data_IF_518697876376
#
_entry.id   IF_518697876376
#
_cell.length_a   1.000
_cell.length_b   1.000
_cell.length_c   1.000
_cell.angle_alpha   90.00
_cell.angle_beta   90.00
_cell.angle_gamma   90.00
#
_symmetry.space_group_name_H-M   'P 1'
#
loop_
_entity.id
_entity.type
_entity.pdbx_description
1 polymer ?
#
# COMPACT_ATOMS: atom_id res chain seq x y z
N UNK A 1 -35.78 -28.84 28.49
CA UNK A 1 -34.67 -28.54 29.16
C UNK A 1 -33.37 -28.20 28.30
N UNK A 2 -33.79 -26.59 28.51
CA UNK A 2 -32.64 -26.20 27.68
C UNK A 2 -31.78 -25.99 28.57
N UNK A 3 -30.66 -26.66 27.57
CA UNK A 3 -29.50 -26.18 28.83
C UNK A 3 -28.30 -24.73 28.58
N UNK A 4 -28.16 -23.97 29.51
CA UNK A 4 -27.80 -22.76 29.46
C UNK A 4 -26.44 -22.94 29.45
N UNK A 5 -25.97 -22.10 28.69
CA UNK A 5 -24.47 -22.00 28.52
C UNK A 5 -24.04 -21.44 29.74
N UNK A 6 -22.73 -21.68 30.36
CA UNK A 6 -22.60 -21.05 31.56
C UNK A 6 -22.20 -19.32 31.22
N UNK A 7 -22.47 -18.14 32.53
CA UNK A 7 -21.91 -16.63 32.17
C UNK A 7 -20.86 -16.55 31.62
N UNK A 8 -19.61 -17.39 31.93
CA UNK A 8 -18.37 -17.07 31.17
C UNK A 8 -17.92 -17.37 29.78
N UNK A 9 -19.04 -17.95 28.66
CA UNK A 9 -18.73 -17.66 27.18
C UNK A 9 -19.37 -16.75 26.54
N UNK A 10 -19.68 -15.16 27.08
CA UNK A 10 -19.95 -14.38 26.15
C UNK A 10 -18.44 -13.76 26.43
N UNK A 11 -18.29 -14.57 24.73
CA UNK A 11 -17.00 -14.09 23.86
C UNK A 11 -17.42 -12.85 23.16
N UNK A 12 -16.81 -11.78 23.88
CA UNK A 12 -16.97 -10.60 23.14
C UNK A 12 -16.55 -10.82 21.12
N UNK A 13 -17.98 -9.98 20.87
CA UNK A 13 -17.59 -10.65 19.20
C UNK A 13 -16.26 -9.60 18.46
N UNK A 14 -15.54 -10.35 18.19
CA UNK A 14 -14.20 -10.11 17.53
C UNK A 14 -14.10 -8.73 17.09
N UNK A 15 -13.43 -7.81 17.66
CA UNK A 15 -13.40 -6.12 17.37
C UNK A 15 -12.46 -6.51 16.12
N UNK A 16 -13.13 -6.27 14.96
CA UNK A 16 -12.06 -6.22 13.94
C UNK A 16 -11.88 -4.71 13.77
N UNK A 17 -10.99 -3.91 14.48
CA UNK A 17 -10.72 -2.76 14.16
C UNK A 17 -10.06 -2.62 12.65
N UNK A 18 -11.20 -1.81 11.81
CA UNK A 18 -10.79 -1.69 10.51
C UNK A 18 -9.67 -1.28 10.40
N UNK A 19 -8.64 -2.12 10.03
CA UNK A 19 -7.00 -1.34 9.77
C UNK A 19 -6.73 -1.13 8.15
N UNK A 20 -6.17 -0.04 7.94
CA UNK A 20 -6.00 0.21 6.30
C UNK A 20 -4.92 -0.64 6.15
N UNK A 21 -4.96 -1.83 5.15
CA UNK A 21 -3.58 -2.35 4.60
C UNK A 21 -2.13 -1.58 5.09
N UNK A 22 -2.06 -0.42 4.61
CA UNK A 22 -1.17 0.76 4.56
C UNK A 22 -1.11 0.83 5.78
N UNK A 23 -1.64 1.22 6.51
CA UNK A 23 -1.38 1.50 8.31
C UNK A 23 -1.01 -0.02 9.35
N UNK A 24 -1.12 -0.68 8.65
CA UNK A 24 -0.94 -2.27 9.22
C UNK A 24 0.29 -2.78 8.43
N UNK A 25 0.55 -2.40 7.29
CA UNK A 25 2.00 -2.42 6.61
C UNK A 25 3.02 -1.35 7.22
N UNK A 26 2.56 -0.06 7.35
CA UNK A 26 3.57 0.56 8.14
C UNK A 26 3.97 0.59 9.45
N UNK A 27 3.04 -0.06 10.18
CA UNK A 27 3.05 -0.17 11.54
C UNK A 27 4.14 -2.09 11.87
N UNK A 28 3.66 -2.55 10.76
CA UNK A 28 4.57 -3.81 10.83
C UNK A 28 6.21 -3.44 10.62
N UNK A 29 6.08 -2.46 9.41
CA UNK A 29 7.21 -2.43 9.15
C UNK A 29 8.26 -1.66 10.48
N UNK A 30 7.65 -0.67 10.79
CA UNK A 30 8.72 -0.11 12.06
C UNK A 30 8.82 -0.58 12.94
N UNK A 31 8.86 -1.91 13.45
CA UNK A 31 8.71 -2.75 14.27
C UNK A 31 8.41 -1.08 16.14
N UNK A 32 6.99 -2.19 16.15
CA UNK A 32 7.61 -1.71 17.84
C UNK A 32 8.87 -2.16 18.42
N UNK A 33 10.08 -1.57 18.36
CA UNK A 33 11.06 -1.63 19.63
C UNK A 33 10.41 -2.40 20.92
N UNK A 34 9.79 -3.61 21.13
CA UNK A 34 10.15 -4.14 22.20
C UNK A 34 11.45 -4.64 21.86
N UNK A 35 12.24 -3.62 22.71
CA UNK A 35 13.58 -4.25 23.49
C UNK A 35 13.76 -5.89 23.23
N UNK A 36 15.18 -6.57 22.53
CA UNK A 36 14.87 -7.71 22.31
C UNK A 36 15.34 -7.87 23.79
N UNK A 37 14.81 -8.55 24.63
CA UNK A 37 14.86 -9.05 26.22
C UNK A 37 15.82 -10.19 25.70
N UNK A 38 16.95 -9.94 26.15
CA UNK A 38 17.98 -10.60 26.54
C UNK A 38 16.80 -12.07 26.69
N UNK A 39 17.93 -12.84 26.18
CA UNK A 39 17.72 -14.59 25.99
C UNK A 39 18.19 -15.18 27.84
N UNK A 40 18.05 -14.53 29.06
CA UNK A 40 18.20 -15.22 30.34
C UNK A 40 17.56 -14.43 31.34
N UNK A 41 16.28 -14.26 31.78
CA UNK A 41 15.27 -13.96 32.99
C UNK A 41 14.38 -14.51 32.93
N UNK A 42 14.14 -15.77 33.81
CA UNK A 42 12.85 -16.48 34.22
C UNK A 42 12.03 -15.39 35.39
N UNK A 43 11.71 -14.31 34.74
CA UNK A 43 10.39 -12.68 35.34
C UNK A 43 9.31 -13.24 34.94
N UNK A 44 8.40 -14.06 35.92
CA UNK A 44 7.25 -14.06 35.69
C UNK A 44 6.33 -13.06 35.38
N UNK A 45 5.73 -12.70 33.56
CA UNK A 45 5.24 -11.93 33.20
C UNK A 45 4.28 -11.40 34.35
N UNK A 46 4.50 -9.91 34.50
CA UNK A 46 2.74 -9.39 35.13
C UNK A 46 2.50 -9.46 34.41
N UNK A 47 1.03 -9.67 34.31
CA UNK A 47 -0.38 -10.28 33.82
C UNK A 47 -1.11 -9.09 33.63
N UNK A 48 -0.93 -7.90 32.74
CA UNK A 48 -1.68 -6.45 33.15
C UNK A 48 -3.12 -6.90 32.60
N UNK A 49 -4.08 -6.38 33.32
CA UNK A 49 -5.78 -6.45 34.19
C UNK A 49 -6.26 -6.33 32.38
N UNK A 50 -6.26 -6.55 31.33
CA UNK A 50 -7.03 -6.17 30.08
C UNK A 50 -6.94 -7.18 29.31
N UNK A 51 -8.05 -8.38 29.01
CA UNK A 51 -8.34 -9.74 28.52
C UNK A 51 -8.62 -9.14 26.56
N UNK A 52 -8.35 -8.25 26.69
CA UNK A 52 -9.08 -8.46 24.95
C UNK A 52 -7.80 -7.96 24.00
N UNK A 53 -6.40 -7.40 24.72
CA UNK A 53 -5.16 -6.73 23.50
C UNK A 53 -4.13 -7.80 23.61
N UNK A 54 -3.51 -8.19 24.73
CA UNK A 54 -2.38 -9.26 24.73
C UNK A 54 -2.44 -10.44 23.54
N UNK A 55 -3.34 -10.56 23.37
CA UNK A 55 -2.85 -11.94 22.01
C UNK A 55 -2.73 -10.97 20.89
N UNK A 56 -3.19 -10.28 20.70
CA UNK A 56 -2.83 -9.46 19.38
C UNK A 56 -2.00 -8.47 19.17
N UNK A 57 -1.21 -8.18 20.33
CA UNK A 57 -0.03 -7.42 20.76
C UNK A 57 0.70 -8.72 20.48
N UNK A 58 1.03 -10.11 20.94
CA UNK A 58 2.22 -10.91 20.83
C UNK A 58 1.93 -11.48 19.30
N UNK A 59 1.17 -11.51 18.71
CA UNK A 59 0.86 -12.07 17.15
C UNK A 59 1.52 -11.24 16.49
N UNK A 60 1.59 -9.66 16.81
CA UNK A 60 2.10 -8.52 16.03
C UNK A 60 3.63 -8.98 15.78
N UNK A 61 4.66 -9.11 17.00
CA UNK A 61 5.61 -9.89 16.01
C UNK A 61 5.95 -10.67 15.04
N UNK A 62 4.74 -11.54 14.78
CA UNK A 62 4.60 -12.66 13.74
C UNK A 62 4.20 -11.50 12.25
N UNK A 63 3.77 -10.44 12.42
CA UNK A 63 3.67 -9.65 11.03
C UNK A 63 4.50 -8.92 10.51
N UNK A 64 5.39 -9.56 9.61
CA UNK A 64 6.40 -9.02 8.92
C UNK A 64 6.17 -8.50 7.40
N UNK A 65 6.41 -7.87 7.07
CA UNK A 65 6.33 -6.95 5.54
C UNK A 65 7.61 -7.14 4.96
N UNK A 66 7.90 -7.97 3.81
CA UNK A 66 9.45 -7.88 3.26
C UNK A 66 9.71 -6.11 2.98
N UNK A 67 10.67 -5.91 3.42
CA UNK A 67 11.40 -4.36 3.45
C UNK A 67 11.72 -4.16 1.99
N UNK A 68 11.74 -5.42 0.46
CA UNK A 68 12.36 -5.25 -0.28
C UNK A 68 11.36 -5.84 -1.02
N UNK A 69 9.67 -5.42 -1.19
CA UNK A 69 8.87 -5.98 -1.85
C UNK A 69 9.00 -5.33 -2.98
N UNK A 70 8.78 -3.75 -2.84
CA UNK A 70 9.17 -3.05 -4.03
C UNK A 70 10.37 -2.30 -4.58
N UNK A 71 11.56 -3.18 -4.39
CA UNK A 71 12.87 -2.75 -4.36
C UNK A 71 12.64 -2.62 -5.99
N UNK A 72 13.61 -1.29 -6.27
CA UNK A 72 13.82 -1.09 -7.79
C UNK A 72 12.54 -0.35 -8.20
N UNK A 73 11.59 -0.45 -7.69
CA UNK A 73 9.96 1.04 -7.94
C UNK A 73 10.81 2.46 -7.66
N UNK A 74 10.54 2.66 -9.02
CA UNK A 74 10.45 4.49 -8.57
C UNK A 74 8.92 5.01 -9.13
N UNK A 75 8.11 4.98 -7.95
CA UNK A 75 6.63 5.42 -7.99
C UNK A 75 6.55 7.10 -8.32
N UNK A 76 5.82 7.30 -9.11
CA UNK A 76 4.66 8.85 -9.17
C UNK A 76 3.02 8.36 -8.49
N UNK A 77 2.91 8.87 -7.97
CA UNK A 77 1.38 8.98 -7.19
C UNK A 77 0.72 9.80 -7.41
N UNK A 78 -1.10 9.23 -7.80
CA UNK A 78 -2.03 10.56 -8.12
C UNK A 78 -2.25 11.36 -6.98
N UNK A 79 -3.02 12.29 -6.67
CA UNK A 79 -2.83 13.35 -5.83
C UNK A 79 -3.89 12.27 -4.84
N UNK A 80 -5.10 12.12 -4.91
CA UNK A 80 -5.67 11.26 -3.42
C UNK A 80 -4.56 10.25 -2.81
N UNK A 81 -3.66 9.59 -3.70
CA UNK A 81 -2.86 8.39 -2.95
C UNK A 81 -1.19 9.68 -2.12
N UNK A 82 -1.19 10.61 -2.79
CA UNK A 82 -0.04 11.09 -2.54
C UNK A 82 -0.61 12.41 -1.19
N UNK A 83 -1.83 12.38 -0.73
CA UNK A 83 -1.99 12.71 0.78
C UNK A 83 -2.18 11.85 1.23
N UNK A 84 -1.90 10.93 0.67
CA UNK A 84 -2.20 9.39 2.54
C UNK A 84 -0.59 8.85 2.53
N UNK A 85 -0.29 9.57 3.46
CA UNK A 85 1.12 9.44 4.89
C UNK A 85 1.79 7.87 4.41
N UNK A 86 0.15 7.01 4.86
CA UNK A 86 0.25 5.24 4.88
C UNK A 86 0.65 4.84 3.89
N UNK A 87 0.27 5.27 2.74
CA UNK A 87 0.83 4.81 1.41
C UNK A 87 2.47 5.08 1.14
N UNK A 88 2.79 6.36 0.66
CA UNK A 88 3.27 6.71 1.11
C UNK A 88 4.80 6.23 1.69
N UNK A 89 4.47 6.25 2.95
CA UNK A 89 5.36 5.41 4.16
C UNK A 89 6.07 4.10 3.76
N UNK A 90 4.90 3.08 3.52
CA UNK A 90 4.73 2.07 2.88
C UNK A 90 5.32 1.32 2.28
N UNK A 91 5.58 2.47 0.53
CA UNK A 91 6.18 2.49 -0.44
C UNK A 91 7.49 2.49 0.03
N UNK A 92 8.07 3.43 0.78
CA UNK A 92 9.47 3.69 1.12
C UNK A 92 9.97 2.65 2.06
N UNK A 93 9.07 1.86 3.28
CA UNK A 93 9.68 1.37 4.08
C UNK A 93 9.51 -0.26 3.23
N UNK A 94 8.82 -0.36 2.42
CA UNK A 94 9.02 -2.00 1.55
C UNK A 94 10.04 -1.53 0.32
N UNK A 95 10.86 -0.41 0.20
CA UNK A 95 12.10 -0.51 -0.67
C UNK A 95 11.88 0.09 -1.98
N UNK A 96 10.55 0.70 -1.91
CA UNK A 96 10.37 1.46 -3.37
C UNK A 96 10.70 2.76 -2.95
N UNK A 97 10.63 3.80 -4.05
CA UNK A 97 11.08 5.17 -3.78
C UNK A 97 9.86 6.05 -4.32
N UNK A 98 9.49 7.22 -4.15
CA UNK A 98 8.46 7.85 -4.01
C UNK A 98 9.54 9.31 -5.40
N UNK A 99 8.83 9.36 -6.93
CA UNK A 99 9.42 10.18 -7.51
C UNK A 99 9.75 11.65 -7.22
N UNK A 100 10.76 12.24 -6.93
CA UNK A 100 10.87 14.02 -6.47
C UNK A 100 10.11 14.97 -8.09
N UNK A 101 9.45 15.38 -7.01
CA UNK A 101 8.62 16.56 -8.12
C UNK A 101 9.37 17.66 -8.62
N UNK A 102 9.58 17.68 -10.44
CA UNK A 102 10.12 18.50 -11.43
C UNK A 102 9.30 19.31 -11.56
N UNK A 103 10.38 20.15 -12.33
CA UNK A 103 9.78 21.50 -12.97
C UNK A 103 8.07 21.47 -13.96
N UNK A 104 8.47 20.04 -14.56
CA UNK A 104 7.09 19.49 -15.19
C UNK A 104 7.08 18.56 -14.74
N UNK A 105 5.63 17.70 -15.08
CA UNK A 105 4.72 16.63 -14.65
C UNK A 105 6.05 15.31 -16.07
N UNK A 106 5.56 15.65 -16.75
CA UNK A 106 6.54 15.28 -18.23
C UNK A 106 8.11 14.86 -17.97
N UNK A 107 8.35 15.74 -17.52
CA UNK A 107 9.78 15.86 -16.89
C UNK A 107 10.25 14.43 -15.60
N UNK A 108 9.01 14.49 -14.56
CA UNK A 108 8.94 13.96 -13.39
C UNK A 108 8.96 12.41 -14.01
N UNK A 109 7.83 12.35 -14.65
CA UNK A 109 7.87 11.20 -15.37
C UNK A 109 8.96 10.79 -16.60
N UNK A 110 9.41 11.35 -17.20
CA UNK A 110 10.85 10.85 -17.34
C UNK A 110 12.14 10.33 -17.09
N UNK A 111 11.93 10.81 -15.38
CA UNK A 111 13.15 10.97 -14.55
C UNK A 111 12.76 9.53 -13.53
N UNK A 112 13.25 8.08 -14.66
CA UNK A 112 13.67 7.28 -14.02
C UNK A 112 12.27 6.70 -13.11
N UNK A 113 10.93 6.95 -14.06
CA UNK A 113 10.17 6.44 -12.72
C UNK A 113 9.72 5.24 -13.75
N UNK A 114 8.75 4.33 -12.77
CA UNK A 114 9.01 2.66 -13.14
C UNK A 114 7.48 2.87 -13.06
N UNK A 115 6.87 3.31 -12.40
CA UNK A 115 4.83 2.77 -12.13
C UNK A 115 4.74 4.41 -11.61
N UNK A 116 3.53 4.51 -12.16
CA UNK A 116 2.56 5.35 -11.96
C UNK A 116 1.03 4.62 -11.18
N UNK A 117 0.99 5.14 -10.02
CA UNK A 117 -0.33 4.42 -9.14
C UNK A 117 -1.31 5.31 -8.94
N UNK A 118 -2.80 4.85 -9.05
CA UNK A 118 -3.63 5.78 -9.37
C UNK A 118 -4.75 5.49 -8.62
N UNK A 119 -5.06 6.22 -7.64
CA UNK A 119 -6.70 5.99 -7.24
C UNK A 119 -7.65 5.89 -8.40
N UNK A 120 -8.96 5.08 -7.99
CA UNK A 120 -9.70 4.49 -8.95
C UNK A 120 -10.65 6.34 -9.01
N UNK A 121 -10.59 6.90 -8.15
CA UNK A 121 -10.78 8.51 -8.26
C UNK A 121 -10.51 9.49 -8.80
N UNK A 122 -9.04 9.06 -9.59
CA UNK A 122 -8.04 10.06 -10.02
C UNK A 122 -7.49 9.66 -11.62
N UNK A 123 -8.82 8.63 -11.71
CA UNK A 123 -8.33 7.87 -13.31
C UNK A 123 -8.94 8.95 -14.30
N UNK A 124 -8.62 10.08 -14.01
CA UNK A 124 -8.94 11.21 -15.09
C UNK A 124 -7.85 12.26 -14.85
N UNK A 125 -7.11 12.12 -13.99
CA UNK A 125 -6.01 13.44 -13.32
C UNK A 125 -5.06 13.61 -14.46
N UNK A 126 -4.61 14.71 -14.34
CA UNK A 126 -3.16 15.27 -15.40
C UNK A 126 -2.16 13.95 -15.31
N UNK A 127 -1.74 13.66 -14.04
CA UNK A 127 -0.89 12.50 -14.04
C UNK A 127 -0.82 11.35 -14.74
N UNK A 128 -2.64 10.57 -14.82
CA UNK A 128 -3.01 9.56 -16.02
C UNK A 128 -3.24 10.33 -17.46
N UNK A 129 -3.43 11.66 -17.47
CA UNK A 129 -3.16 11.90 -18.77
C UNK A 129 -1.90 11.75 -19.56
N UNK A 130 -1.26 12.53 -18.27
CA UNK A 130 0.58 12.72 -19.51
C UNK A 130 1.11 11.18 -18.96
N UNK A 131 0.58 10.35 -18.27
CA UNK A 131 1.82 8.95 -18.21
C UNK A 131 1.19 8.37 -19.59
N UNK A 132 -0.17 8.18 -19.79
CA UNK A 132 -0.79 7.14 -20.98
C UNK A 132 -0.24 7.54 -21.89
N UNK A 133 -0.12 9.19 -22.64
CA UNK A 133 0.26 9.72 -23.30
C UNK A 133 1.69 9.09 -23.60
N UNK A 134 3.12 9.05 -22.82
CA UNK A 134 4.19 8.89 -22.77
C UNK A 134 4.59 7.33 -22.84
N UNK A 135 3.46 6.49 -22.62
CA UNK A 135 3.48 5.30 -22.48
C UNK A 135 3.29 4.47 -23.72
N UNK A 136 2.33 5.59 -24.79
CA UNK A 136 2.20 5.13 -26.56
C UNK A 136 3.35 5.95 -27.12
N UNK A 137 3.98 6.80 -26.72
CA UNK A 137 5.00 7.62 -27.51
C UNK A 137 6.60 7.21 -27.41
N UNK A 138 6.65 7.78 -25.85
CA UNK A 138 8.24 7.93 -25.58
C UNK A 138 8.85 6.97 -24.52
N UNK A 139 7.86 6.30 -23.80
CA UNK A 139 8.28 5.59 -22.88
C UNK A 139 7.61 4.34 -22.06
N UNK A 140 7.27 3.57 -23.33
CA UNK A 140 6.77 2.03 -23.61
C UNK A 140 6.82 1.06 -22.15
N UNK A 141 8.30 1.33 -21.37
CA UNK A 141 8.23 0.95 -19.89
C UNK A 141 7.74 1.27 -18.79
N UNK A 142 6.97 2.68 -18.95
CA UNK A 142 6.33 3.27 -17.81
C UNK A 142 5.03 2.02 -17.61
N UNK A 143 5.00 1.75 -16.21
CA UNK A 143 3.97 1.19 -15.99
C UNK A 143 2.63 1.80 -15.33
N UNK A 144 1.41 1.82 -15.15
CA UNK A 144 -0.13 1.85 -14.93
C UNK A 144 -0.07 1.08 -13.72
N UNK A 145 -0.72 1.18 -12.34
CA UNK A 145 -1.13 0.36 -11.35
C UNK A 145 -2.32 0.90 -10.85
N UNK A 146 -3.58 0.79 -10.76
CA UNK A 146 -4.04 1.07 -10.00
C UNK A 146 -3.76 0.69 -8.26
N UNK A 147 -4.18 1.78 -7.43
CA UNK A 147 -3.49 1.00 -5.67
C UNK A 147 -4.24 -0.16 -5.12
N UNK A 148 -5.45 -0.88 -5.65
CA UNK A 148 -6.06 -2.19 -5.04
C UNK A 148 -4.30 -2.95 -5.17
N UNK A 149 -4.04 -3.10 -6.36
CA UNK A 149 -2.86 -4.01 -6.91
C UNK A 149 -1.42 -3.32 -5.67
N UNK A 150 -0.97 -2.86 -5.01
CA UNK A 150 -0.31 -2.33 -3.96
C UNK A 150 -0.99 -2.86 -2.55
N UNK A 151 -2.23 -2.87 -2.63
CA UNK A 151 -2.73 -3.44 -1.60
C UNK A 151 -3.00 -5.20 -1.47
N UNK A 152 -2.96 -5.68 -3.04
CA UNK A 152 -2.78 -7.15 -3.38
C UNK A 152 -1.69 -7.95 -2.38
N UNK A 153 -0.60 -7.24 -3.24
CA UNK A 153 0.94 -7.23 -3.10
C UNK A 153 1.51 -7.21 -1.73
N UNK A 154 0.89 -6.47 -0.90
CA UNK A 154 1.69 -6.48 0.62
C UNK A 154 0.20 -7.33 1.43
N UNK A 155 -0.71 -7.99 0.72
CA UNK A 155 -1.64 -8.75 1.94
C UNK A 155 -1.09 -10.09 0.95
N UNK A 156 -0.49 -10.27 0.33
CA UNK A 156 0.08 -11.55 -0.12
C UNK A 156 1.69 -11.74 0.16
N UNK A 157 2.12 -10.62 0.37
CA UNK A 157 4.14 -10.22 0.51
C UNK A 157 4.57 -11.01 -1.10
N UNK A 158 3.49 -10.51 -1.98
CA UNK A 158 4.51 -10.54 -3.27
C UNK A 158 4.06 -9.84 -4.40
N UNK A 159 4.85 -9.57 -4.74
CA UNK A 159 5.04 -8.55 -6.37
C UNK A 159 4.02 -9.41 -7.44
N UNK A 160 2.61 -8.83 -7.22
CA UNK A 160 2.12 -9.64 -8.40
C UNK A 160 1.99 -9.02 -9.79
N UNK A 161 1.70 -9.19 -10.40
CA UNK A 161 2.15 -9.52 -11.91
C UNK A 161 0.90 -7.99 -12.77
N UNK A 162 1.54 -6.97 -13.18
CA UNK A 162 0.13 -5.83 -13.12
C UNK A 162 0.08 -6.30 -14.69
N UNK A 163 -1.73 -7.11 -14.71
CA UNK A 163 -2.10 -7.70 -15.36
C UNK A 163 -3.68 -6.93 -15.37
N UNK A 164 -4.70 -7.65 -16.54
CA UNK A 164 -6.02 -7.48 -15.90
C UNK A 164 -6.51 -5.98 -15.19
N UNK A 165 -7.12 -6.53 -13.86
CA UNK A 165 -7.43 -5.06 -13.07
C UNK A 165 -6.96 -4.11 -12.85
N UNK A 166 -5.56 -4.57 -12.48
CA UNK A 166 -4.53 -3.75 -11.73
C UNK A 166 -4.23 -2.84 -12.87
N UNK A 167 -4.37 -2.97 -14.09
CA UNK A 167 -3.81 -2.38 -15.39
C UNK A 167 -5.11 -1.16 -15.64
N UNK A 168 -4.91 0.13 -16.37
CA UNK A 168 -5.78 1.15 -16.71
C UNK A 168 -5.99 -0.16 -18.48
N UNK A 169 -7.95 -0.05 -18.65
CA UNK A 169 -8.20 -0.56 -20.01
C UNK A 169 -7.83 -0.14 -21.24
N UNK A 170 -7.20 -0.35 -22.39
CA UNK A 170 -7.56 -0.14 -23.48
C UNK A 170 -8.17 1.25 -23.89
N UNK A 171 -9.99 1.07 -23.63
CA UNK A 171 -10.29 2.18 -24.23
C UNK A 171 -9.86 3.40 -23.21
N UNK A 172 -9.71 3.27 -21.38
CA UNK A 172 -9.36 4.34 -20.99
C UNK A 172 -8.40 4.98 -21.53
N UNK A 173 -7.52 3.80 -21.63
CA UNK A 173 -5.78 4.60 -22.40
C UNK A 173 -6.22 5.50 -23.45
N UNK A 174 -6.85 4.92 -24.52
CA UNK A 174 -7.48 5.67 -25.96
C UNK A 174 -8.28 6.90 -25.46
N UNK A 175 -8.97 7.08 -24.30
CA UNK A 175 -9.83 8.26 -24.03
C UNK A 175 -8.73 9.18 -23.30
N UNK A 176 -7.41 9.06 -22.68
CA UNK A 176 -6.81 9.76 -21.79
C UNK A 176 -5.75 10.25 -22.49
N UNK A 177 -5.78 9.72 -23.93
CA UNK A 177 -4.99 10.19 -25.13
C UNK A 177 -5.59 11.41 -25.58
N UNK A 178 -6.69 11.33 -26.24
CA UNK A 178 -7.63 11.87 -26.71
C UNK A 178 -7.71 13.19 -25.93
N UNK A 179 -7.73 12.92 -24.38
CA UNK A 179 -8.01 14.32 -23.85
C UNK A 179 -6.33 14.90 -23.72
N UNK A 180 -5.47 14.30 -23.77
CA UNK A 180 -3.87 15.14 -23.93
C UNK A 180 -3.90 16.02 -25.46
N UNK A 181 -4.33 14.71 -26.46
CA UNK A 181 -3.57 15.95 -27.80
C UNK A 181 -4.70 17.05 -27.47
N UNK A 182 -6.52 17.18 -27.05
CA UNK A 182 -7.33 18.26 -27.13
C UNK A 182 -6.70 19.38 -26.19
N UNK A 183 -5.86 19.00 -25.34
CA UNK A 183 -5.58 20.14 -24.48
C UNK A 183 -4.57 20.99 -24.33
N UNK A 184 -3.58 20.42 -25.80
CA UNK A 184 -2.48 21.19 -26.43
C UNK A 184 -2.92 21.35 -27.70
N UNK A 185 -4.26 20.95 -28.53
CA UNK A 185 -4.22 22.12 -29.57
C UNK A 185 -5.16 23.28 -29.50
#
# INVERSE_FOLDING_TARGET
MEAAIPPFFDIEPFRCTAMSVFDAAVACATGVKTEAVDDDNDKIEARKTKPGIELIAAQQPSNKVDRALFSGMNVVLTPSLQGQTAVVMTIQRCGGKIAEKRESLEATLRNNVTHVIYSHEDKKDDVMIQAAHLISTNLPGLQLAQSNWLEDCLILGELLPLRGMYTPTAKLLETLNKKYTKARS
#
